data_IF_624936573341
#
_entry.id   IF_624936573341
#
_cell.length_a   1.000
_cell.length_b   1.000
_cell.length_c   1.000
_cell.angle_alpha   90.00
_cell.angle_beta   90.00
_cell.angle_gamma   90.00
#
_symmetry.space_group_name_H-M   'P 1'
#
loop_
_entity.id
_entity.type
_entity.pdbx_description
1 polymer ?
#
# COMPACT_ATOMS: atom_id res chain seq x y z
N UNK A 1 -19.99 0.43 -32.55
CA UNK A 1 -18.53 -0.12 -32.36
C UNK A 1 -17.55 0.87 -32.04
N UNK A 2 -17.48 1.72 -30.77
CA UNK A 2 -16.21 2.30 -30.78
C UNK A 2 -15.39 2.07 -29.83
N UNK A 3 -14.15 2.06 -30.92
CA UNK A 3 -12.90 1.97 -30.13
C UNK A 3 -12.62 2.52 -28.68
N UNK A 4 -11.80 1.66 -27.85
CA UNK A 4 -11.39 2.61 -26.75
C UNK A 4 -10.17 3.20 -26.84
N UNK A 5 -10.55 4.51 -26.47
CA UNK A 5 -9.10 5.37 -27.17
C UNK A 5 -8.01 5.30 -26.19
N UNK A 6 -7.37 4.40 -26.85
CA UNK A 6 -5.52 4.74 -26.48
C UNK A 6 -5.11 5.50 -24.99
N UNK A 7 -4.57 4.46 -24.10
CA UNK A 7 -3.65 4.61 -23.08
C UNK A 7 -2.55 5.77 -23.65
N UNK A 8 -2.69 6.77 -23.03
CA UNK A 8 -1.35 8.06 -23.41
C UNK A 8 -0.07 7.54 -22.89
N UNK A 9 0.62 6.57 -23.45
CA UNK A 9 1.96 6.15 -23.18
C UNK A 9 3.14 7.34 -23.39
N UNK A 10 3.35 7.95 -22.36
CA UNK A 10 4.18 8.71 -21.67
C UNK A 10 5.71 8.13 -22.08
N UNK A 11 5.95 7.87 -23.00
CA UNK A 11 7.47 7.31 -23.33
C UNK A 11 8.52 8.18 -22.13
N UNK A 12 8.50 6.95 -21.48
CA UNK A 12 9.70 6.94 -19.94
C UNK A 12 11.03 7.31 -20.22
N UNK A 13 11.74 8.68 -20.71
CA UNK A 13 13.10 8.73 -21.03
C UNK A 13 14.05 7.80 -20.73
N UNK A 14 14.60 7.07 -21.42
CA UNK A 14 15.14 5.82 -21.91
C UNK A 14 16.97 6.04 -20.37
N UNK A 15 16.59 5.32 -19.42
CA UNK A 15 17.77 4.90 -18.23
C UNK A 15 16.98 5.36 -16.86
N UNK A 16 15.78 5.66 -16.66
CA UNK A 16 15.43 5.37 -15.08
C UNK A 16 15.71 4.45 -14.60
N UNK A 17 16.50 3.65 -13.78
CA UNK A 17 16.48 2.65 -13.04
C UNK A 17 16.00 2.88 -11.72
N UNK A 18 15.48 1.84 -11.05
CA UNK A 18 14.35 2.30 -9.50
C UNK A 18 15.62 1.61 -8.61
N UNK A 19 16.29 0.75 -8.91
CA UNK A 19 16.66 -0.90 -8.54
C UNK A 19 17.34 -0.26 -7.15
N UNK A 20 17.82 1.04 -6.84
CA UNK A 20 17.93 1.12 -5.30
C UNK A 20 17.04 1.63 -4.16
N UNK A 21 15.58 1.86 -5.07
CA UNK A 21 14.49 1.79 -3.97
C UNK A 21 14.65 0.20 -3.29
N UNK A 22 13.88 0.55 -2.10
CA UNK A 22 14.07 -0.74 -1.40
C UNK A 22 13.14 -1.26 -0.30
N UNK A 23 12.36 -0.22 -0.45
CA UNK A 23 11.30 -0.18 0.17
C UNK A 23 9.97 0.72 0.22
N UNK A 24 8.82 0.66 -0.09
CA UNK A 24 7.59 1.21 -0.59
C UNK A 24 6.44 1.36 0.88
N UNK A 25 6.58 2.85 0.69
CA UNK A 25 5.29 3.27 1.95
C UNK A 25 4.11 3.65 1.12
N UNK A 26 2.80 2.58 1.35
CA UNK A 26 1.68 3.04 0.23
C UNK A 26 0.66 3.12 0.98
N UNK A 27 0.32 4.62 0.43
CA UNK A 27 -0.74 4.60 1.41
C UNK A 27 -1.90 5.39 0.23
N UNK A 28 -3.60 4.89 0.93
CA UNK A 28 -4.61 4.98 -0.06
C UNK A 28 -5.32 6.35 0.86
N UNK A 29 -5.77 7.50 -0.35
CA UNK A 29 -6.76 8.75 0.64
C UNK A 29 -7.71 9.07 -0.45
N UNK A 30 -8.92 9.46 0.72
CA UNK A 30 -9.86 10.06 0.04
C UNK A 30 -10.07 11.33 0.74
N UNK A 31 -10.50 12.39 0.02
CA UNK A 31 -10.58 14.00 0.63
C UNK A 31 -11.86 14.45 0.16
N UNK A 32 -13.29 14.04 0.60
CA UNK A 32 -14.51 14.69 0.72
C UNK A 32 -14.66 16.60 1.18
N UNK A 33 -13.61 16.55 1.78
CA UNK A 33 -13.62 18.09 2.50
C UNK A 33 -12.54 18.45 1.93
N UNK A 34 -12.76 19.93 1.90
CA UNK A 34 -11.27 20.61 1.32
C UNK A 34 -10.47 21.12 1.85
N UNK A 35 -10.11 20.31 2.81
CA UNK A 35 -8.88 20.25 3.44
C UNK A 35 -7.64 18.90 2.97
N UNK A 36 -6.66 18.63 2.47
CA UNK A 36 -5.64 18.16 2.02
C UNK A 36 -4.54 18.11 3.52
N UNK A 37 -4.39 18.93 4.18
CA UNK A 37 -3.25 19.12 5.03
C UNK A 37 -2.81 17.95 5.44
N UNK A 38 -3.57 16.94 6.18
CA UNK A 38 -3.76 15.27 7.12
C UNK A 38 -2.43 14.75 6.24
N UNK A 39 -2.64 14.87 4.43
CA UNK A 39 -1.54 14.02 3.86
C UNK A 39 -0.28 15.20 3.59
N UNK A 40 -0.08 16.50 4.05
CA UNK A 40 0.99 17.27 3.31
C UNK A 40 1.87 17.33 4.82
N UNK A 41 1.02 17.23 5.80
CA UNK A 41 1.58 17.04 7.47
C UNK A 41 2.10 16.25 7.51
N UNK A 42 1.64 14.71 6.79
CA UNK A 42 2.46 13.48 7.05
C UNK A 42 3.28 13.28 6.26
N UNK A 43 3.41 13.64 4.93
CA UNK A 43 4.85 13.39 4.20
C UNK A 43 5.86 14.59 4.94
N UNK A 44 5.37 15.88 5.30
CA UNK A 44 6.54 16.67 5.63
C UNK A 44 6.52 16.51 6.91
N UNK A 45 6.33 15.37 7.95
CA UNK A 45 7.22 14.53 8.93
C UNK A 45 8.30 13.58 8.51
N UNK A 46 7.46 12.84 7.41
CA UNK A 46 8.38 11.59 6.91
C UNK A 46 9.45 12.28 5.89
N UNK A 47 9.81 13.42 5.49
CA UNK A 47 10.80 14.44 4.84
C UNK A 47 11.78 14.43 5.73
N UNK A 48 11.37 14.29 7.34
CA UNK A 48 12.50 14.71 8.12
C UNK A 48 13.28 13.92 8.31
N UNK A 49 13.05 12.52 8.16
CA UNK A 49 13.74 11.32 8.46
C UNK A 49 15.52 11.59 7.72
N UNK A 50 16.46 10.94 8.22
CA UNK A 50 17.77 10.96 7.14
C UNK A 50 17.85 10.12 6.48
N UNK A 51 18.26 10.99 5.06
CA UNK A 51 18.62 10.29 3.87
C UNK A 51 19.12 9.70 3.50
N UNK A 52 19.63 8.25 4.23
CA UNK A 52 19.43 6.76 4.05
C UNK A 52 18.91 6.30 4.15
N UNK A 53 17.86 6.83 4.69
CA UNK A 53 16.50 6.00 4.73
C UNK A 53 15.63 6.58 3.65
N UNK A 54 15.71 8.24 3.26
CA UNK A 54 14.77 8.55 2.13
C UNK A 54 15.30 7.61 1.03
N UNK A 55 16.50 8.17 0.80
CA UNK A 55 17.56 7.71 -0.79
C UNK A 55 16.54 6.35 -1.22
N UNK A 56 16.11 5.55 -0.02
CA UNK A 56 15.63 3.79 -0.76
C UNK A 56 14.57 4.09 0.11
N UNK A 57 13.52 4.54 -0.27
CA UNK A 57 12.25 4.31 -0.07
C UNK A 57 11.09 5.37 -0.59
N UNK A 58 10.31 4.88 -1.58
CA UNK A 58 9.40 5.23 -2.08
C UNK A 58 8.20 5.32 -1.25
N UNK A 59 7.74 6.28 -1.90
CA UNK A 59 5.89 6.81 -1.06
C UNK A 59 5.62 6.81 -2.12
N UNK A 60 4.15 5.86 -2.12
CA UNK A 60 2.76 5.96 -3.15
C UNK A 60 1.96 6.37 -2.18
N UNK A 61 1.21 7.43 -3.31
CA UNK A 61 -0.41 7.90 -2.01
C UNK A 61 -1.39 7.75 -4.02
N UNK A 62 -1.95 7.11 -3.17
CA UNK A 62 -3.14 6.35 -4.22
C UNK A 62 -4.48 7.73 -4.08
N UNK A 63 -4.69 8.88 -4.66
CA UNK A 63 -6.01 9.64 -4.52
C UNK A 63 -6.65 8.58 -4.97
N UNK A 64 -7.79 7.96 -4.07
CA UNK A 64 -9.44 6.87 -4.63
C UNK A 64 -10.72 8.23 -5.31
N UNK A 65 -10.26 9.20 -6.12
CA UNK A 65 -11.24 10.01 -6.96
C UNK A 65 -11.51 11.36 -5.86
N UNK A 66 -10.91 11.53 -5.23
CA UNK A 66 -11.27 12.83 -3.93
C UNK A 66 -11.42 14.22 -4.72
N UNK A 67 -13.03 14.15 -4.40
CA UNK A 67 -13.44 15.84 -5.08
C UNK A 67 -12.67 16.59 -5.01
N UNK A 68 -11.60 16.69 -3.86
CA UNK A 68 -10.93 17.82 -3.38
C UNK A 68 -9.25 17.42 -4.08
N UNK A 69 -8.67 18.10 -5.13
CA UNK A 69 -7.51 17.95 -5.25
C UNK A 69 -6.26 17.88 -4.45
N UNK A 70 -6.06 16.98 -4.47
CA UNK A 70 -4.00 16.84 -3.77
C UNK A 70 -3.38 17.79 -3.68
N UNK A 71 -2.81 18.49 -2.80
CA UNK A 71 -1.89 19.63 -3.05
C UNK A 71 -0.54 18.93 -1.85
N UNK A 72 0.40 18.59 -2.81
CA UNK A 72 1.63 17.74 -2.20
C UNK A 72 2.67 19.31 -2.36
N UNK A 73 3.03 19.81 -1.12
CA UNK A 73 4.38 20.44 -1.30
C UNK A 73 5.43 20.31 -1.74
N UNK A 74 5.79 21.46 -2.90
CA UNK A 74 6.74 20.78 -4.25
C UNK A 74 7.94 20.71 -3.20
N UNK A 75 8.64 21.57 -2.25
CA UNK A 75 9.67 21.53 -1.57
C UNK A 75 9.74 20.09 -1.55
N UNK A 76 9.30 19.59 -0.97
CA UNK A 76 9.45 17.83 -0.07
C UNK A 76 10.38 17.11 -1.39
N UNK A 77 11.46 16.50 -0.99
CA UNK A 77 12.73 16.15 -1.70
C UNK A 77 12.15 14.46 -1.21
N UNK A 78 11.33 13.86 -1.91
CA UNK A 78 11.00 12.75 -1.42
C UNK A 78 11.13 11.90 -2.80
N UNK A 79 11.08 10.51 -2.79
CA UNK A 79 11.07 9.55 -4.18
C UNK A 79 9.18 9.39 -4.34
N UNK A 80 8.56 10.25 -4.61
CA UNK A 80 7.15 10.31 -4.40
C UNK A 80 6.09 9.45 -5.99
N UNK A 81 5.37 8.88 -5.56
CA UNK A 81 4.31 8.44 -6.80
C UNK A 81 2.93 9.16 -6.40
N UNK A 82 2.55 9.50 -7.10
CA UNK A 82 1.02 10.23 -6.98
C UNK A 82 0.25 9.43 -8.19
N UNK A 83 -1.12 8.81 -7.53
CA UNK A 83 -1.73 7.95 -8.66
C UNK A 83 -3.06 8.75 -8.37
N UNK A 84 -3.98 8.52 -9.45
CA UNK A 84 -5.33 9.37 -8.98
C UNK A 84 -5.83 8.51 -9.63
N UNK A 85 -7.27 7.85 -9.30
CA UNK A 85 -8.34 7.23 -9.77
C UNK A 85 -9.47 8.18 -10.53
N UNK A 86 -9.96 7.85 -11.48
CA UNK A 86 -10.96 8.68 -11.99
C UNK A 86 -11.86 8.42 -11.63
N UNK A 87 -12.64 7.02 -11.50
CA UNK A 87 -14.08 6.95 -10.92
C UNK A 87 -14.24 7.42 -9.88
N UNK A 88 -15.27 7.86 -9.17
CA UNK A 88 -15.62 8.11 -7.75
C UNK A 88 -16.30 6.65 -7.37
N UNK A 89 -15.69 5.56 -7.16
CA UNK A 89 -16.34 4.32 -6.27
C UNK A 89 -16.49 4.39 -4.94
N UNK A 90 -17.33 4.48 -4.54
CA UNK A 90 -18.08 4.41 -2.76
C UNK A 90 -16.92 3.27 -2.38
N UNK A 91 -16.49 3.12 -1.22
CA UNK A 91 -15.27 2.26 -0.44
C UNK A 91 -14.41 1.93 -1.45
N UNK A 92 -13.67 2.54 -2.32
CA UNK A 92 -12.57 1.57 -3.20
C UNK A 92 -11.35 1.65 -2.53
N UNK A 93 -11.26 1.55 -1.53
CA UNK A 93 -10.22 1.08 -0.88
C UNK A 93 -9.42 -0.71 -1.31
N UNK A 94 -10.41 -1.34 -1.45
CA UNK A 94 -9.81 -2.50 -2.05
C UNK A 94 -9.14 -1.99 -3.45
N UNK A 95 -9.79 -1.64 -4.17
CA UNK A 95 -9.04 -1.08 -5.75
C UNK A 95 -7.55 0.27 -5.48
N UNK A 96 -7.96 1.34 -4.91
CA UNK A 96 -6.74 1.83 -4.20
C UNK A 96 -5.41 1.20 -4.13
N UNK A 97 -5.98 0.11 -3.26
CA UNK A 97 -4.22 -0.44 -2.31
C UNK A 97 -3.67 -1.56 -3.73
N UNK A 98 -4.67 -2.17 -4.29
CA UNK A 98 -4.30 -3.19 -5.64
C UNK A 98 -3.74 -2.29 -6.62
N UNK A 99 -4.35 -0.97 -6.78
CA UNK A 99 -3.11 -0.01 -7.62
C UNK A 99 -1.60 0.45 -7.26
N UNK A 100 -1.55 1.02 -5.74
CA UNK A 100 -0.52 1.27 -5.62
C UNK A 100 0.40 -0.16 -5.25
N UNK A 101 -0.01 -1.13 -5.02
CA UNK A 101 0.92 -2.21 -5.15
C UNK A 101 0.66 -2.78 -6.35
N UNK A 102 0.97 -2.46 -7.40
CA UNK A 102 1.40 -2.95 -8.85
C UNK A 102 2.39 -1.72 -9.29
N UNK A 103 2.02 -0.57 -8.62
CA UNK A 103 3.22 0.41 -8.72
C UNK A 103 4.55 0.78 -7.61
N UNK A 104 4.34 0.11 -6.64
CA UNK A 104 5.23 -0.49 -6.00
C UNK A 104 6.99 -0.95 -6.54
N UNK A 105 7.99 0.36 -6.15
CA UNK A 105 8.90 0.14 -7.11
C UNK A 105 9.83 -1.01 -6.52
N UNK A 106 9.55 -1.89 -4.69
CA UNK A 106 10.47 -2.53 -4.42
C UNK A 106 9.46 -3.47 -4.02
N UNK A 107 9.50 -4.72 -3.44
CA UNK A 107 9.15 -5.93 -3.12
C UNK A 107 8.37 -5.63 -1.23
N UNK A 108 9.55 -5.05 -0.78
CA UNK A 108 9.00 -4.41 0.82
C UNK A 108 8.30 -3.81 0.59
N UNK A 109 6.76 -3.79 0.84
CA UNK A 109 5.87 -2.38 1.24
C UNK A 109 5.42 -2.47 2.73
N UNK A 110 5.16 -1.14 3.22
CA UNK A 110 4.36 -0.88 4.42
C UNK A 110 3.02 0.13 3.92
N UNK A 111 2.24 -0.83 4.30
CA UNK A 111 0.79 0.03 3.77
C UNK A 111 0.25 0.17 5.01
N UNK A 112 -0.68 1.70 5.06
CA UNK A 112 -1.01 2.08 5.47
C UNK A 112 -2.09 3.30 5.58
N UNK A 113 -3.25 3.68 5.91
CA UNK A 113 -4.19 4.86 5.72
C UNK A 113 -3.43 6.19 6.14
N UNK A 114 -3.69 7.50 5.79
CA UNK A 114 -3.45 8.61 6.12
C UNK A 114 -3.45 8.99 7.46
N UNK A 115 -4.32 8.51 8.76
CA UNK A 115 -4.50 9.10 9.76
C UNK A 115 -3.36 8.19 10.54
N UNK A 116 -2.65 7.35 9.74
CA UNK A 116 -1.22 6.32 10.63
C UNK A 116 -0.01 6.86 10.33
N UNK A 117 0.85 7.09 11.10
CA UNK A 117 2.13 7.76 10.80
C UNK A 117 3.11 6.53 11.63
N UNK A 118 4.15 6.18 10.67
CA UNK A 118 5.27 5.02 10.66
C UNK A 118 6.21 6.19 11.42
N UNK A 119 6.83 5.38 12.79
CA UNK A 119 8.30 5.69 13.42
C UNK A 119 9.09 5.44 12.73
N UNK A 120 10.50 5.94 12.52
CA UNK A 120 11.56 6.13 12.08
C UNK A 120 12.05 4.72 12.15
N UNK A 121 12.05 4.06 13.38
CA UNK A 121 12.43 2.52 14.00
C UNK A 121 11.74 1.71 12.91
N UNK A 122 10.21 1.81 12.33
CA UNK A 122 9.70 0.74 11.39
C UNK A 122 10.22 0.88 9.98
N UNK A 123 10.53 2.38 9.63
CA UNK A 123 11.46 2.48 8.72
C UNK A 123 12.89 1.55 8.41
N UNK A 124 13.43 1.75 9.58
CA UNK A 124 15.16 1.36 9.32
C UNK A 124 14.82 -0.69 9.78
N UNK A 125 13.90 -0.81 10.56
CA UNK A 125 13.90 -2.66 10.44
C UNK A 125 13.41 -2.81 9.14
N UNK A 126 12.23 -2.33 8.46
CA UNK A 126 11.55 -2.90 7.24
C UNK A 126 13.21 -2.86 6.36
N UNK A 127 13.78 -1.58 6.14
CA UNK A 127 15.25 -1.59 5.12
C UNK A 127 15.82 -2.77 5.48
N UNK A 128 16.37 -3.36 6.68
CA UNK A 128 17.43 -4.02 7.44
C UNK A 128 16.52 -5.04 7.27
N UNK A 129 15.60 -5.53 7.10
CA UNK A 129 14.55 -6.99 7.13
C UNK A 129 14.50 -7.24 5.91
N UNK A 130 14.94 -9.14 6.05
CA UNK A 130 14.90 -9.64 4.63
C UNK A 130 13.41 -9.25 4.29
N UNK A 131 13.35 -9.92 2.84
CA UNK A 131 12.24 -10.07 2.25
C UNK A 131 11.05 -10.78 2.93
N UNK A 132 9.81 -9.84 3.09
CA UNK A 132 8.99 -10.68 4.08
C UNK A 132 8.87 -12.17 3.86
N UNK A 133 8.42 -12.05 2.45
CA UNK A 133 7.95 -13.69 1.48
C UNK A 133 6.44 -13.53 2.17
N UNK A 134 6.22 -15.24 2.87
CA UNK A 134 4.99 -15.39 2.82
C UNK A 134 4.63 -14.93 4.47
N UNK A 135 5.18 -13.64 5.05
CA UNK A 135 4.87 -12.91 6.05
C UNK A 135 3.90 -12.23 6.07
N UNK A 136 3.15 -11.69 6.35
CA UNK A 136 2.26 -10.12 6.66
C UNK A 136 2.63 -9.75 8.16
N UNK A 137 3.59 -8.79 8.47
CA UNK A 137 3.55 -8.23 9.73
C UNK A 137 2.80 -7.15 9.61
N UNK A 138 2.08 -7.13 11.04
CA UNK A 138 1.51 -6.43 12.25
C UNK A 138 2.44 -4.92 12.61
N UNK A 139 1.59 -4.58 13.03
CA UNK A 139 2.35 -3.03 13.76
C UNK A 139 0.97 -2.95 15.17
N UNK A 140 2.03 -2.71 16.09
CA UNK A 140 1.61 -2.12 17.67
C UNK A 140 0.89 -0.53 16.99
N UNK A 141 -0.60 -0.50 16.97
CA UNK A 141 -1.25 0.72 17.36
C UNK A 141 -1.02 1.86 18.30
N UNK A 142 -0.31 2.71 18.28
CA UNK A 142 -0.66 3.84 19.99
C UNK A 142 -1.36 4.90 19.35
N UNK A 143 -1.83 5.27 20.38
CA UNK A 143 -1.92 7.08 19.97
C UNK A 143 -1.09 8.10 20.74
N UNK A 144 -1.25 9.36 20.41
CA UNK A 144 -0.06 9.86 20.77
C UNK A 144 0.01 10.43 22.16
N UNK A 145 -0.51 9.78 22.80
CA UNK A 145 -0.07 9.51 24.27
C UNK A 145 0.74 8.57 24.53
N UNK A 146 0.74 7.75 23.84
CA UNK A 146 1.64 6.19 24.07
C UNK A 146 0.70 5.07 24.24
N UNK A 147 -0.46 5.14 24.44
CA UNK A 147 -1.62 4.23 25.24
C UNK A 147 -1.56 3.57 23.64
N UNK A 148 -1.78 1.88 24.31
CA UNK A 148 -2.46 1.76 22.69
C UNK A 148 -3.63 1.29 22.71
N UNK A 149 -3.57 1.06 21.64
CA UNK A 149 -4.80 0.90 20.90
C UNK A 149 -4.60 -0.49 20.00
N UNK A 150 -6.14 -1.08 20.15
CA UNK A 150 -6.52 -2.30 18.75
C UNK A 150 -5.13 -2.13 17.31
N UNK A 151 -4.84 -3.22 17.11
CA UNK A 151 -3.86 -2.97 15.09
C UNK A 151 -4.79 -2.66 14.75
N UNK A 152 -4.26 -1.42 13.62
CA UNK A 152 -5.18 -1.57 12.68
C UNK A 152 -5.61 -2.65 11.92
N UNK A 153 -6.12 -3.06 11.11
CA UNK A 153 -6.94 -4.22 10.21
C UNK A 153 -5.82 -4.07 8.95
N UNK A 154 -5.73 -2.72 8.41
CA UNK A 154 -5.15 -2.41 6.78
C UNK A 154 -3.85 -1.83 6.99
N UNK A 155 -3.01 -2.14 8.30
CA UNK A 155 -1.45 -1.40 7.84
C UNK A 155 -0.62 -2.80 8.30
N UNK A 156 0.47 -2.72 7.54
CA UNK A 156 1.12 -4.38 7.45
C UNK A 156 2.13 -3.42 7.00
N UNK A 157 3.61 -4.69 7.18
CA UNK A 157 4.60 -4.82 6.20
C UNK A 157 4.30 -5.97 5.47
N UNK A 158 4.94 -6.01 4.25
CA UNK A 158 4.61 -7.35 3.78
C UNK A 158 5.47 -7.43 2.37
N UNK A 159 5.53 -8.70 1.69
CA UNK A 159 5.94 -9.02 0.41
C UNK A 159 4.93 -8.42 -0.66
N UNK A 160 5.13 -7.56 -1.55
CA UNK A 160 4.64 -7.41 -2.79
C UNK A 160 3.92 -8.74 -3.66
N UNK A 161 5.27 -9.50 -3.76
CA UNK A 161 4.83 -10.57 -5.23
C UNK A 161 3.73 -11.76 -3.93
N UNK A 162 4.07 -11.77 -2.55
CA UNK A 162 3.63 -12.51 -1.83
C UNK A 162 1.70 -11.96 -2.19
N UNK A 163 1.54 -10.38 -1.80
CA UNK A 163 -0.05 -9.41 -2.22
C UNK A 163 -0.95 -10.56 -3.25
N UNK A 164 0.05 -9.95 -4.92
CA UNK A 164 -0.16 -10.30 -6.13
C UNK A 164 -0.56 -11.70 -6.32
N UNK A 165 0.27 -12.26 -5.92
CA UNK A 165 0.26 -13.89 -5.81
C UNK A 165 -0.80 -14.69 -5.68
N UNK A 166 -1.74 -13.97 -4.52
CA UNK A 166 -2.97 -14.19 -4.13
C UNK A 166 -3.81 -13.03 -4.36
N UNK A 167 -3.78 -12.15 -5.77
CA UNK A 167 -4.64 -11.39 -6.51
C UNK A 167 -5.00 -10.54 -5.85
N UNK A 168 -4.29 -10.06 -4.57
CA UNK A 168 -4.60 -8.52 -3.68
C UNK A 168 -5.58 -8.95 -3.14
N UNK A 169 -6.40 -7.53 -2.83
CA UNK A 169 -7.71 -6.94 -2.01
C UNK A 169 -9.00 -7.47 -3.64
N UNK A 170 -9.93 -8.66 -2.99
CA UNK A 170 -10.81 -8.68 -4.06
C UNK A 170 -11.71 -7.67 -4.45
N UNK A 171 -11.58 -7.21 -5.41
CA UNK A 171 -12.29 -5.16 -5.31
C UNK A 171 -14.36 -5.72 -5.55
N UNK A 172 -14.66 -7.48 -5.64
CA UNK A 172 -16.10 -6.95 -4.90
C UNK A 172 -16.62 -6.52 -3.78
N UNK A 173 -15.61 -5.97 -3.40
CA UNK A 173 -16.31 -5.76 -1.91
C UNK A 173 -15.66 -3.78 -2.00
N UNK A 174 -15.34 -3.37 -3.17
CA UNK A 174 -15.76 -1.87 -3.60
C UNK A 174 -16.93 -1.72 -3.85
N UNK A 175 -17.31 -0.87 -3.37
CA UNK A 175 -19.00 0.10 -3.82
C UNK A 175 -19.40 -0.07 -2.19
N UNK A 176 -19.06 -0.64 -1.72
CA UNK A 176 -19.88 -0.81 -0.28
C UNK A 176 -18.93 -0.92 1.10
N UNK A 177 -19.58 -0.83 1.82
CA UNK A 177 -18.22 -1.01 3.66
C UNK A 177 -18.69 -2.06 3.64
N UNK A 178 -17.01 -2.17 4.76
CA UNK A 178 -15.92 -3.22 5.29
C UNK A 178 -16.13 -4.43 4.39
N UNK A 179 -15.84 -5.55 5.73
CA UNK A 179 -15.41 -6.63 5.06
C UNK A 179 -14.28 -7.02 4.18
N UNK A 180 -14.01 -6.13 3.59
CA UNK A 180 -12.52 -6.19 2.60
C UNK A 180 -11.34 -6.27 3.33
N UNK A 181 -10.93 -6.06 4.24
CA UNK A 181 -9.85 -6.51 5.22
C UNK A 181 -10.23 -7.75 5.11
N UNK A 182 -11.18 -7.70 6.62
CA UNK A 182 -11.21 -9.61 6.87
C UNK A 182 -10.83 -10.32 6.36
N UNK A 183 -11.69 -10.61 4.91
CA UNK A 183 -11.59 -10.81 4.01
C UNK A 183 -10.40 -11.25 2.91
N UNK A 184 -9.38 -10.47 2.60
CA UNK A 184 -8.17 -10.12 2.52
C UNK A 184 -6.96 -11.49 3.37
N UNK A 185 -7.53 -10.89 4.93
CA UNK A 185 -6.64 -11.89 5.99
C UNK A 185 -7.37 -13.16 5.96
N UNK A 186 -8.52 -13.54 5.66
CA UNK A 186 -8.86 -15.05 5.53
C UNK A 186 -8.21 -15.83 4.53
N UNK A 187 -8.10 -15.28 3.06
CA UNK A 187 -7.81 -15.66 2.03
C UNK A 187 -6.45 -15.96 1.95
N UNK A 188 -5.66 -15.13 2.83
CA UNK A 188 -4.25 -14.93 3.00
C UNK A 188 -3.80 -16.04 3.93
N UNK A 189 -4.53 -16.48 4.64
CA UNK A 189 -4.15 -17.45 5.43
C UNK A 189 -4.76 -18.78 5.26
N UNK A 190 -5.54 -19.16 4.34
CA UNK A 190 -5.89 -20.01 3.50
C UNK A 190 -5.26 -20.63 2.75
N UNK A 191 -4.41 -19.31 2.20
CA UNK A 191 -2.84 -20.00 1.41
C UNK A 191 -1.88 -19.51 1.51
N UNK A 192 -1.62 -19.86 3.43
CA UNK A 192 -0.65 -20.07 4.45
C UNK A 192 0.29 -19.31 3.99
N UNK A 193 -0.65 -17.95 4.25
CA UNK A 193 0.64 -16.58 4.76
C UNK A 193 0.27 -16.38 6.18
N UNK A 194 1.57 -16.02 6.86
CA UNK A 194 1.17 -16.34 8.22
C UNK A 194 1.32 -14.59 8.31
N UNK A 195 1.06 -14.66 9.76
CA UNK A 195 0.54 -13.26 10.32
C UNK A 195 1.37 -13.03 11.76
N UNK A 196 2.38 -12.28 11.60
CA UNK A 196 3.07 -12.23 13.19
C UNK A 196 3.20 -10.39 13.33
N UNK A 197 3.85 -10.46 14.43
CA UNK A 197 3.88 -8.97 14.58
C UNK A 197 5.41 -8.31 14.69
N UNK A 198 5.72 -7.28 13.99
CA UNK A 198 6.84 -6.46 14.01
C UNK A 198 7.60 -6.25 15.57
N UNK A 199 9.00 -6.12 15.88
CA UNK A 199 9.02 -5.49 17.01
C UNK A 199 8.35 -4.47 17.97
N UNK A 200 8.63 -4.55 18.81
CA UNK A 200 7.46 -3.33 19.93
C UNK A 200 8.02 -2.45 19.43
N UNK A 201 9.51 -1.93 19.37
CA UNK A 201 9.78 -0.28 19.03
C UNK A 201 9.53 -0.01 17.67
N UNK A 202 8.70 -0.76 16.67
CA UNK A 202 7.92 -0.97 15.26
C UNK A 202 6.66 -0.48 15.64
N UNK A 203 6.05 0.69 15.61
CA UNK A 203 4.87 0.97 16.14
C UNK A 203 4.47 2.23 15.23
N UNK A 204 2.94 2.38 14.90
CA UNK A 204 1.94 2.86 14.14
C UNK A 204 1.06 3.56 15.14
N UNK A 205 1.85 5.37 14.69
CA UNK A 205 1.02 6.17 16.00
C UNK A 205 -0.38 6.51 14.60
N UNK A 206 -1.69 6.67 15.50
CA UNK A 206 -2.44 7.13 15.23
C UNK A 206 -2.75 8.48 15.23
N UNK A 207 -2.75 9.82 14.35
CA UNK A 207 -2.94 10.57 14.33
C UNK A 207 -4.06 11.29 14.57
N UNK A 208 -4.64 12.34 15.43
CA UNK A 208 -5.74 12.78 14.91
C UNK A 208 -6.10 14.14 14.37
N UNK A 209 -6.80 13.25 13.09
CA UNK A 209 -7.00 14.10 12.10
C UNK A 209 -8.29 14.34 12.47
N UNK A 210 -8.50 15.62 12.45
CA UNK A 210 -9.97 16.56 12.54
C UNK A 210 -11.49 15.73 12.18
N UNK A 211 -11.88 15.22 12.41
CA UNK A 211 -13.12 13.97 11.69
C UNK A 211 -14.57 14.90 11.72
N UNK A 212 -14.35 16.12 11.87
CA UNK A 212 -15.79 16.79 11.90
C UNK A 212 -15.63 17.25 10.49
N UNK A 213 -14.63 17.52 10.59
CA UNK A 213 -14.11 18.47 8.84
C UNK A 213 -13.69 17.41 7.49
N UNK A 214 -13.16 15.92 7.44
CA UNK A 214 -12.45 15.67 6.85
C UNK A 214 -12.64 14.20 6.80
N UNK A 215 -13.56 13.86 6.95
CA UNK A 215 -13.62 12.58 6.52
C UNK A 215 -15.34 11.54 6.10
N UNK A 216 -15.42 11.60 5.15
CA UNK A 216 -16.60 10.11 4.36
C UNK A 216 -17.99 10.66 4.98
N UNK A 217 -18.49 11.93 3.71
CA UNK A 217 -20.31 11.37 3.95
C UNK A 217 -20.79 10.00 3.37
N UNK A 218 -20.45 8.90 3.53
CA UNK A 218 -20.63 7.78 3.14
C UNK A 218 -21.38 6.81 4.19
N UNK A 219 -22.48 6.18 3.87
CA UNK A 219 -23.20 5.61 5.60
C UNK A 219 -22.61 4.35 5.18
N UNK A 220 -22.11 3.97 6.59
CA UNK A 220 -21.66 2.58 6.44
C UNK A 220 -22.25 1.48 6.55
N UNK A 221 -22.68 1.06 5.74
CA UNK A 221 -24.02 -0.37 5.36
C UNK A 221 -22.83 -1.62 5.58
N UNK A 222 -22.85 -2.41 6.19
CA UNK A 222 -22.38 -3.86 5.44
C UNK A 222 -23.24 -4.61 5.40
N UNK A 223 -24.25 -4.67 5.02
CA UNK A 223 -25.08 -5.54 4.87
C UNK A 223 -25.34 -6.58 3.61
N UNK A 224 -24.87 -5.16 2.20
CA UNK A 224 -24.02 -6.51 1.33
C UNK A 224 -23.04 -7.06 1.17
N UNK A 225 -21.80 -6.34 1.56
CA UNK A 225 -20.59 -7.06 2.12
C UNK A 225 -20.70 -8.28 2.74
N UNK A 226 -21.21 -8.39 3.70
CA UNK A 226 -21.43 -9.57 4.66
C UNK A 226 -22.10 -11.08 3.66
N UNK A 227 -23.19 -10.47 2.80
CA UNK A 227 -23.94 -11.81 2.20
C UNK A 227 -22.57 -12.12 1.07
N UNK A 228 -21.85 -11.03 0.58
CA UNK A 228 -20.68 -11.22 -0.40
C UNK A 228 -19.60 -12.23 0.42
N UNK A 229 -19.22 -12.02 1.55
CA UNK A 229 -18.45 -12.61 2.64
C UNK A 229 -19.33 -13.90 2.61
N UNK A 230 -20.22 -14.45 3.03
CA UNK A 230 -20.32 -15.74 3.53
C UNK A 230 -20.36 -16.00 2.49
N UNK A 231 -20.83 -15.61 1.09
CA UNK A 231 -21.00 -16.38 0.02
C UNK A 231 -19.63 -16.90 -0.54
N UNK A 232 -18.27 -16.22 -0.50
CA UNK A 232 -17.22 -16.12 -0.62
C UNK A 232 -16.60 -17.32 0.60
N UNK A 233 -16.81 -17.08 1.48
CA UNK A 233 -16.40 -18.31 2.53
C UNK A 233 -17.12 -19.72 3.01
N UNK A 234 -18.27 -19.93 2.02
CA UNK A 234 -19.07 -20.89 1.63
C UNK A 234 -18.01 -21.83 0.49
N UNK A 235 -17.86 -20.91 -0.40
CA UNK A 235 -17.00 -21.18 -1.57
C UNK A 235 -15.75 -21.79 -1.18
N UNK A 236 -15.13 -21.44 -0.32
CA UNK A 236 -13.55 -21.78 0.03
C UNK A 236 -13.63 -23.05 0.95
N UNK A 237 -14.82 -23.30 1.48
CA UNK A 237 -15.33 -24.66 2.35
C UNK A 237 -15.44 -25.78 1.54
N UNK A 238 -16.34 -25.45 0.28
CA UNK A 238 -16.53 -25.88 -0.60
C UNK A 238 -15.76 -26.99 -1.32
N UNK A 239 -15.10 -25.94 -2.46
CA UNK A 239 -14.31 -25.83 -3.24
C UNK A 239 -12.39 -25.70 -2.94
N UNK A 240 -11.95 -25.39 -1.82
CA UNK A 240 -11.10 -25.08 -1.68
C UNK A 240 -10.50 -23.38 -2.58
N UNK A 241 -9.09 -23.28 -2.61
CA UNK A 241 -8.87 -22.62 -3.29
C UNK A 241 -8.76 -21.89 -4.31
N UNK A 242 -9.81 -22.84 -5.18
CA UNK A 242 -10.20 -22.45 -6.56
C UNK A 242 -11.22 -21.10 -6.43
N UNK A 243 -11.97 -20.82 -5.66
CA UNK A 243 -13.17 -20.19 -5.40
C UNK A 243 -13.05 -19.67 -4.31
N UNK A 244 -13.81 -18.01 -4.54
CA UNK A 244 -13.92 -17.10 -3.12
C UNK A 244 -13.21 -16.07 -3.44
N UNK A 245 -12.14 -15.67 -4.45
CA UNK A 245 -11.70 -14.52 -4.60
C UNK A 245 -12.50 -14.11 -6.07
N UNK A 246 -13.16 -13.08 -6.52
CA UNK A 246 -13.93 -12.18 -7.67
C UNK A 246 -12.67 -12.54 -8.46
N UNK A 247 -11.42 -11.93 -8.72
CA UNK A 247 -10.18 -11.97 -9.90
C UNK A 247 -10.42 -10.52 -10.11
N UNK A 248 -11.07 -9.58 -10.31
CA UNK A 248 -11.61 -8.57 -10.43
C UNK A 248 -10.50 -8.05 -9.72
N UNK A 249 -9.84 -6.89 -10.25
CA UNK A 249 -8.53 -6.36 -10.18
C UNK A 249 -8.24 -5.28 -11.49
N UNK A 250 -7.89 -4.11 -11.02
CA UNK A 250 -8.31 -2.35 -11.11
C UNK A 250 -9.28 -2.50 -12.13
N UNK A 251 -10.25 -2.63 -12.04
CA UNK A 251 -11.16 -2.64 -13.01
C UNK A 251 -12.03 -0.91 -13.18
N UNK A 252 -11.09 0.01 -12.99
CA UNK A 252 -11.03 1.63 -13.10
C UNK A 252 -9.98 1.74 -14.04
N UNK A 253 -10.31 3.11 -14.33
CA UNK A 253 -8.54 4.08 -14.69
C UNK A 253 -8.33 4.79 -13.83
N UNK A 254 -6.90 5.64 -14.19
CA UNK A 254 -6.43 6.34 -13.39
C UNK A 254 -4.90 6.81 -14.35
N UNK A 255 -5.12 7.98 -13.62
CA UNK A 255 -3.53 8.79 -13.80
C UNK A 255 -2.66 8.73 -13.06
N UNK A 256 -1.41 8.71 -13.62
CA UNK A 256 -0.16 9.09 -12.77
C UNK A 256 0.25 10.59 -12.97
N UNK A 257 -0.60 11.29 -11.53
CA UNK A 257 0.01 12.42 -11.70
C UNK A 257 0.87 13.00 -11.39
N UNK A 258 1.90 12.54 -10.37
CA UNK A 258 3.50 13.18 -10.64
C UNK A 258 4.21 11.69 -10.33
N UNK A 259 5.42 11.97 -10.84
CA UNK A 259 6.62 11.00 -10.18
C UNK A 259 7.63 11.78 -9.77
N UNK A 260 8.06 12.41 -8.29
CA UNK A 260 9.29 12.52 -7.87
C UNK A 260 10.13 11.62 -7.52
N UNK A 261 11.57 12.10 -7.95
CA UNK A 261 13.10 11.32 -7.37
C UNK A 261 13.80 12.23 -6.51
N UNK A 262 14.27 11.43 -5.09
CA UNK A 262 14.95 12.46 -4.81
C UNK A 262 15.89 13.25 -5.40
N UNK A 263 16.58 14.40 -4.97
CA UNK A 263 18.28 15.26 -5.64
C UNK A 263 19.14 14.60 -5.27
N UNK A 264 19.14 13.40 -4.33
CA UNK A 264 20.57 13.01 -4.23
C UNK A 264 20.88 12.33 -5.15
N UNK A 265 22.11 12.06 -5.03
CA UNK A 265 22.58 11.11 -6.12
C UNK A 265 22.00 9.14 -5.84
N UNK A 266 22.10 8.73 -6.67
CA UNK A 266 21.82 7.64 -6.50
C UNK A 266 22.76 6.77 -6.40
N UNK A 267 22.29 5.92 -4.77
CA UNK A 267 23.43 4.94 -4.05
C UNK A 267 23.55 4.34 -5.01
N UNK A 268 25.15 3.56 -5.05
CA UNK A 268 25.65 2.64 -5.86
C UNK A 268 25.32 1.23 -5.14
N UNK A 269 24.91 0.26 -5.52
CA UNK A 269 25.09 -1.14 -5.13
C UNK A 269 26.35 -2.01 -4.64
N UNK A 270 26.39 -2.46 -3.36
CA UNK A 270 27.91 -3.07 -3.14
C UNK A 270 28.00 -4.18 -4.44
N UNK A 271 29.59 -3.89 -5.14
CA UNK A 271 29.61 -5.30 -6.04
C UNK A 271 29.90 -7.01 -5.70
N UNK A 272 29.18 -7.55 -6.25
CA UNK A 272 28.86 -8.59 -5.57
C UNK A 272 29.85 -9.68 -6.06
N UNK A 273 31.23 -10.29 -6.46
CA UNK A 273 31.57 -10.63 -7.04
C UNK A 273 30.84 -12.22 -6.80
N UNK A 274 31.05 -13.14 -7.96
CA UNK A 274 30.67 -14.45 -7.74
C UNK A 274 28.67 -14.69 -7.64
N UNK A 275 28.14 -13.46 -7.60
CA UNK A 275 26.52 -13.39 -7.57
C UNK A 275 26.07 -14.77 -8.34
N UNK A 276 26.56 -14.45 -9.82
CA UNK A 276 26.04 -15.46 -11.09
C UNK A 276 26.43 -17.00 -10.58
N UNK A 277 27.85 -17.05 -10.09
CA UNK A 277 28.67 -18.11 -10.52
C UNK A 277 27.53 -19.22 -9.02
N UNK A 278 27.10 -17.97 -8.08
CA UNK A 278 26.63 -19.24 -6.75
C UNK A 278 24.61 -19.07 -7.19
N UNK A 279 24.70 -19.08 -7.85
CA UNK A 279 22.78 -19.22 -8.73
C UNK A 279 22.35 -20.55 -8.14
N UNK A 280 23.03 -21.65 -8.49
CA UNK A 280 22.74 -23.03 -8.10
C UNK A 280 22.70 -22.91 -6.49
N UNK A 281 22.97 -22.58 -5.31
CA UNK A 281 22.72 -22.55 -4.02
C UNK A 281 21.51 -21.33 -4.26
N UNK A 282 21.06 -20.55 -4.92
CA UNK A 282 19.61 -20.19 -4.76
C UNK A 282 18.44 -21.40 -5.41
N UNK A 283 18.90 -21.63 -5.97
CA UNK A 283 17.86 -22.55 -6.44
C UNK A 283 17.75 -24.30 -5.52
N UNK A 284 18.90 -24.78 -5.08
CA UNK A 284 18.88 -25.76 -4.29
C UNK A 284 18.20 -25.28 -2.47
N UNK A 285 18.47 -23.96 -2.28
CA UNK A 285 17.77 -23.68 -0.87
C UNK A 285 17.02 -22.62 -0.71
N UNK A 286 16.60 -22.10 -2.31
CA UNK A 286 15.23 -21.12 -2.42
C UNK A 286 14.13 -21.26 -1.89
#
# INVERSE_FOLDING_TARGET
MTTPSGCIQQVEPPGRDYAHIELTCLMNVYFDQGDTSALSCLLARYAKMPAPILDRVQFIIVDDASPTRLSIPPDLDLNLLVLRIREDIAWNQPGARNLGMVYARSDKVLVTDVDHEFNQETFNHALAARNPGRTFYKLRRIEADGSFRRPHPNTFFLSRARFLKFHGYDEAFAGHYGFDDSMLWRWQRYHGTRFLYLPKSCVVTHRSVDREDGYHSHERDLTLNRKIAEAKKKGWKAHGPAVGHSRRFLGFTWDLVEDRVRSTPIPQPPVRRGWTQTWWWRWLWG
#
